data_IF_771854770121
#
_entry.id   IF_771854770121
#
_cell.length_a   1.000
_cell.length_b   1.000
_cell.length_c   1.000
_cell.angle_alpha   90.00
_cell.angle_beta   90.00
_cell.angle_gamma   90.00
#
_symmetry.space_group_name_H-M   'P 1'
#
loop_
_entity.id
_entity.type
_entity.pdbx_description
1 polymer ?
#
# COMPACT_ATOMS: atom_id res chain seq x y z
N UNK A 1 -13.91 23.24 0.58
CA UNK A 1 -13.06 22.32 0.43
C UNK A 1 -12.16 21.67 0.68
N UNK A 2 -12.28 20.69 1.32
CA UNK A 2 -11.14 19.93 2.52
C UNK A 2 -9.90 19.25 1.11
N UNK A 3 -9.01 18.79 1.61
CA UNK A 3 -7.94 17.87 1.09
C UNK A 3 -6.77 16.97 2.14
N UNK A 4 -6.72 16.06 1.63
CA UNK A 4 -5.64 14.89 2.11
C UNK A 4 -4.78 14.82 1.37
N UNK A 5 -3.41 14.77 1.81
CA UNK A 5 -2.16 14.49 1.28
C UNK A 5 -2.24 13.00 1.66
N UNK A 6 -2.20 12.01 0.36
CA UNK A 6 -1.59 10.46 1.58
C UNK A 6 -1.16 10.11 0.61
N UNK A 7 -0.28 9.02 1.41
CA UNK A 7 1.03 8.61 0.82
C UNK A 7 0.25 7.34 -0.18
N UNK A 8 0.84 7.31 -1.61
CA UNK A 8 0.64 6.12 -2.64
C UNK A 8 0.96 5.10 -1.98
N UNK A 9 -0.10 3.64 -2.21
CA UNK A 9 0.54 2.93 -1.48
C UNK A 9 1.22 1.82 -2.06
N UNK A 10 0.89 1.96 -4.05
CA UNK A 10 1.63 0.94 -4.74
C UNK A 10 3.36 0.38 -4.52
N UNK A 11 3.78 -0.32 -4.37
CA UNK A 11 4.80 -0.52 -4.73
C UNK A 11 5.50 -0.83 -5.72
N UNK A 12 6.72 -0.94 -6.18
CA UNK A 12 7.70 -0.87 -7.23
C UNK A 12 8.47 -1.68 -7.45
N UNK A 13 8.74 -2.28 -8.43
CA UNK A 13 10.11 -3.71 -8.12
C UNK A 13 11.17 -3.56 -8.19
N UNK A 14 12.40 -4.21 -7.87
CA UNK A 14 13.38 -3.20 -7.70
C UNK A 14 13.80 -2.96 -8.85
N UNK A 15 13.68 -3.29 -9.95
CA UNK A 15 13.67 -2.46 -11.76
C UNK A 15 12.70 -1.13 -11.72
N UNK A 16 12.31 -1.01 -11.16
CA UNK A 16 11.54 0.25 -10.48
C UNK A 16 10.20 0.35 -11.22
N UNK A 17 9.42 -0.81 -12.20
CA UNK A 17 8.60 -0.80 -12.54
C UNK A 17 7.42 -0.69 -11.59
N UNK A 18 6.58 -0.37 -11.48
CA UNK A 18 5.02 -0.25 -11.05
C UNK A 18 4.54 -1.76 -10.81
N UNK A 19 3.79 -2.30 -9.66
CA UNK A 19 3.07 -3.53 -9.38
C UNK A 19 2.33 -3.37 -10.05
N UNK A 20 1.43 -2.15 -10.06
CA UNK A 20 -0.50 -1.76 -10.37
C UNK A 20 0.00 -2.09 -12.32
N UNK A 21 0.53 -1.73 -12.76
CA UNK A 21 0.36 -2.38 -14.46
C UNK A 21 0.62 -3.95 -14.72
N UNK A 22 1.04 -4.79 -13.87
CA UNK A 22 0.64 -5.72 -13.48
C UNK A 22 -0.70 -5.78 -13.33
N UNK A 23 -1.34 -5.53 -12.00
CA UNK A 23 -2.40 -5.57 -11.75
C UNK A 23 -3.37 -5.14 -12.72
N UNK A 24 -3.50 -4.55 -13.37
CA UNK A 24 -4.41 -3.90 -14.63
C UNK A 24 -4.23 -5.26 -15.14
N UNK A 25 -3.03 -5.55 -15.60
CA UNK A 25 -3.39 -6.66 -16.75
C UNK A 25 -4.23 -8.06 -16.39
N UNK A 26 -3.34 -8.15 -15.24
CA UNK A 26 -4.27 -9.35 -14.32
C UNK A 26 -6.06 -9.06 -14.88
N UNK A 27 -6.86 -7.58 -13.82
CA UNK A 27 -7.90 -7.30 -14.00
C UNK A 27 -8.39 -7.35 -15.55
N UNK A 28 -8.17 -7.04 -16.37
CA UNK A 28 -8.41 -7.61 -17.72
C UNK A 28 -8.23 -8.69 -18.27
N UNK A 29 -7.37 -9.79 -18.23
CA UNK A 29 -7.83 -10.71 -18.29
C UNK A 29 -8.77 -11.63 -17.26
N UNK A 30 -8.75 -11.56 -16.11
CA UNK A 30 -9.83 -12.06 -15.42
C UNK A 30 -11.50 -11.76 -15.50
N UNK A 31 -11.38 -10.35 -16.75
CA UNK A 31 -12.82 -9.43 -16.56
C UNK A 31 -13.60 -8.68 -15.58
N UNK A 32 -12.06 -8.42 -14.49
CA UNK A 32 -12.73 -7.79 -13.59
C UNK A 32 -13.00 -6.61 -13.36
N UNK A 33 -12.77 -5.52 -14.54
CA UNK A 33 -13.02 -3.89 -14.88
C UNK A 33 -14.07 -3.73 -14.28
N UNK A 34 -15.45 -4.32 -14.05
CA UNK A 34 -16.84 -3.68 -13.46
C UNK A 34 -16.31 -3.66 -12.00
N UNK A 35 -15.49 -4.11 -11.39
CA UNK A 35 -15.21 -3.95 -9.55
C UNK A 35 -14.06 -3.11 -9.47
N UNK A 36 -12.95 -2.95 -10.42
CA UNK A 36 -12.02 -2.30 -10.13
C UNK A 36 -11.58 -1.62 -11.34
N UNK A 37 -12.36 -0.47 -11.96
CA UNK A 37 -12.11 0.01 -13.07
C UNK A 37 -11.04 1.38 -13.51
N UNK A 38 -10.41 1.78 -12.21
CA UNK A 38 -9.30 2.20 -12.21
C UNK A 38 -8.00 1.80 -12.03
N UNK A 39 -7.96 0.02 -11.83
CA UNK A 39 -6.69 -0.37 -11.60
C UNK A 39 -5.50 0.02 -12.76
N UNK A 40 -4.58 0.16 -11.94
CA UNK A 40 -3.13 1.16 -12.68
C UNK A 40 -3.54 2.73 -12.93
N UNK A 41 -4.64 3.06 -12.86
CA UNK A 41 -4.97 4.51 -13.02
C UNK A 41 -4.39 5.11 -11.55
N UNK A 42 -3.26 5.82 -11.03
CA UNK A 42 -2.42 6.26 -10.19
C UNK A 42 -1.37 7.26 -10.61
N UNK A 43 -1.44 8.09 -9.59
CA UNK A 43 -0.13 9.20 -9.65
C UNK A 43 0.86 8.22 -9.17
N UNK A 44 1.56 8.31 -10.73
CA UNK A 44 3.14 7.60 -10.67
C UNK A 44 4.25 8.60 -9.56
N UNK A 45 3.65 8.90 -8.51
CA UNK A 45 4.43 9.87 -7.43
C UNK A 45 4.60 9.10 -6.04
N UNK A 46 4.85 9.74 -4.78
CA UNK A 46 5.00 9.48 -3.30
C UNK A 46 3.37 10.00 -2.84
N UNK A 47 3.19 11.16 -3.33
CA UNK A 47 1.90 11.16 -2.77
C UNK A 47 1.45 11.82 -3.72
N UNK A 48 -0.15 11.52 -3.44
CA UNK A 48 -1.50 11.95 -3.86
C UNK A 48 -2.20 12.76 -3.13
N UNK A 49 -2.48 14.02 -3.89
CA UNK A 49 -3.91 15.03 -3.06
C UNK A 49 -4.80 14.57 -3.60
N UNK A 50 -6.01 14.38 -2.52
CA UNK A 50 -7.64 14.30 -2.65
C UNK A 50 -8.58 15.46 -2.26
N UNK A 51 -8.91 15.72 -3.01
CA UNK A 51 -9.95 17.27 -2.66
C UNK A 51 -11.70 16.77 -3.04
N UNK A 52 -12.12 17.24 -2.25
CA UNK A 52 -13.59 17.38 -2.28
C UNK A 52 -14.25 17.55 -1.30
N UNK A 53 -15.30 17.43 -1.25
CA UNK A 53 -16.41 17.39 -0.02
C UNK A 53 -16.15 16.74 1.32
N UNK A 54 -16.05 15.83 1.17
CA UNK A 54 -15.25 14.66 1.44
C UNK A 54 -14.00 14.00 1.27
N UNK A 55 -12.66 14.52 1.86
CA UNK A 55 -11.62 13.97 0.95
C UNK A 55 -11.44 12.15 1.82
N UNK A 56 -12.17 11.76 2.91
CA UNK A 56 -11.47 10.66 3.73
C UNK A 56 -12.87 9.61 2.90
N UNK A 57 -14.18 9.99 2.33
CA UNK A 57 -14.80 9.16 1.89
C UNK A 57 -14.10 8.92 -0.08
N UNK A 58 -13.61 10.51 -0.55
CA UNK A 58 -13.38 10.09 -1.97
C UNK A 58 -11.85 9.16 -2.21
N UNK A 59 -10.81 9.19 -0.94
CA UNK A 59 -9.70 8.43 -0.46
C UNK A 59 -10.50 6.66 -0.84
N UNK A 60 -11.24 6.28 0.25
CA UNK A 60 -12.51 4.98 0.21
C UNK A 60 -12.77 4.77 -1.04
N UNK A 61 -13.16 5.29 -2.08
CA UNK A 61 -13.75 5.47 -3.37
C UNK A 61 -12.41 5.27 -4.58
N UNK A 62 -11.25 5.80 -4.72
CA UNK A 62 -10.25 5.35 -5.21
C UNK A 62 -9.80 4.37 -5.16
N UNK A 63 -9.10 4.25 -3.87
CA UNK A 63 -8.45 3.19 -3.52
C UNK A 63 -9.22 1.62 -3.79
N UNK A 64 -10.47 1.83 -3.66
CA UNK A 64 -11.73 0.67 -3.66
C UNK A 64 -11.43 0.52 -5.21
N UNK A 65 -12.10 1.40 -6.45
CA UNK A 65 -11.71 1.07 -7.82
C UNK A 65 -10.45 0.79 -8.40
N UNK A 66 -9.45 1.44 -7.89
CA UNK A 66 -7.89 0.89 -8.15
C UNK A 66 -7.45 -0.30 -7.65
N UNK A 67 -8.39 -1.18 -6.63
CA UNK A 67 -8.26 -2.56 -6.27
C UNK A 67 -7.05 -2.65 -5.22
N UNK A 68 -6.92 -1.88 -4.68
CA UNK A 68 -5.67 -1.37 -3.71
C UNK A 68 -6.55 -1.66 -2.10
N UNK A 69 -7.88 -2.19 -1.91
CA UNK A 69 -8.25 -2.24 -1.03
C UNK A 69 -9.15 -3.90 -0.99
N UNK A 70 -9.48 -4.67 0.05
CA UNK A 70 -10.17 -6.04 0.14
C UNK A 70 -11.78 -5.91 -0.21
N UNK A 71 -12.15 -4.59 -0.64
CA UNK A 71 -13.50 -4.03 -0.32
C UNK A 71 -13.96 -3.47 0.53
N UNK A 72 -13.29 -3.47 2.01
CA UNK A 72 -13.33 -2.80 3.02
C UNK A 72 -13.12 -1.48 2.98
N UNK A 73 -13.88 -0.59 3.96
CA UNK A 73 -13.24 0.77 3.97
C UNK A 73 -11.97 0.82 4.70
N UNK A 74 -11.20 1.55 4.22
CA UNK A 74 -9.92 1.94 4.86
C UNK A 74 -9.47 3.26 5.53
N UNK A 75 -8.30 2.99 6.74
CA UNK A 75 -8.04 4.48 7.53
C UNK A 75 -7.11 5.01 6.30
N UNK A 76 -7.35 6.52 5.18
CA UNK A 76 -6.98 7.02 4.28
C UNK A 76 -5.11 7.26 5.25
N UNK A 77 -4.36 6.91 4.16
CA UNK A 77 -2.96 6.80 4.89
C UNK A 77 -2.36 8.27 4.19
N UNK A 78 -2.45 9.17 5.77
CA UNK A 78 -2.45 10.74 5.24
C UNK A 78 -0.82 10.79 5.82
N UNK A 79 -0.25 11.38 5.36
CA UNK A 79 1.46 11.74 6.19
C UNK A 79 1.84 11.84 7.21
N UNK A 80 0.47 12.48 8.35
CA UNK A 80 0.70 13.10 9.34
C UNK A 80 0.42 11.34 9.94
N UNK A 81 -0.09 10.09 9.59
CA UNK A 81 -0.46 8.79 10.47
C UNK A 81 0.78 8.01 9.93
N UNK A 82 1.23 8.55 8.64
CA UNK A 82 2.34 7.23 8.42
C UNK A 82 3.49 8.17 9.11
N UNK A 83 3.39 9.05 9.81
CA UNK A 83 5.09 9.84 10.31
C UNK A 83 4.65 9.10 11.70
N UNK A 84 3.72 9.20 12.43
CA UNK A 84 3.16 8.35 13.49
C UNK A 84 3.58 6.89 13.75
N UNK A 85 2.94 6.62 12.52
CA UNK A 85 3.32 5.04 12.47
C UNK A 85 4.79 4.61 12.38
N UNK A 86 5.67 5.61 11.78
CA UNK A 86 6.86 5.45 11.45
C UNK A 86 8.04 5.73 12.66
N UNK A 87 7.58 6.30 13.37
CA UNK A 87 8.05 7.28 15.11
C UNK A 87 7.81 6.37 15.92
N UNK A 88 6.99 5.01 16.00
CA UNK A 88 7.01 3.86 16.76
C UNK A 88 8.13 2.71 16.09
N UNK A 89 8.47 2.44 14.95
CA UNK A 89 9.37 1.96 14.41
C UNK A 89 11.25 2.35 14.84
N UNK A 90 11.71 1.34 14.29
CA UNK A 90 13.44 1.49 14.77
C UNK A 90 14.08 1.51 13.35
N UNK A 91 13.60 1.54 12.21
CA UNK A 91 14.50 1.88 11.14
C UNK A 91 13.62 3.15 9.98
N UNK A 92 14.75 2.80 9.34
CA UNK A 92 15.05 4.37 8.67
C UNK A 92 13.07 3.75 7.35
N UNK A 93 12.67 5.31 7.07
CA UNK A 93 11.54 5.00 6.04
C UNK A 93 11.60 3.97 4.57
N UNK A 94 13.10 4.57 3.99
CA UNK A 94 13.64 4.50 2.75
C UNK A 94 14.19 2.69 2.71
N UNK A 95 14.20 2.19 3.89
CA UNK A 95 15.02 1.00 4.40
C UNK A 95 14.14 0.04 3.45
N UNK A 96 14.82 -1.05 2.47
CA UNK A 96 14.24 -2.14 2.30
C UNK A 96 14.02 -3.36 2.58
N UNK A 97 12.92 -3.96 3.19
CA UNK A 97 13.03 -5.42 3.56
C UNK A 97 13.02 -6.47 3.06
N UNK A 98 12.93 -6.36 1.63
CA UNK A 98 12.86 -7.60 0.67
C UNK A 98 11.73 -7.23 -0.49
N UNK A 99 12.03 -8.18 -1.25
CA UNK A 99 10.91 -7.96 -2.42
C UNK A 99 9.54 -9.31 -1.86
N UNK A 100 8.47 -8.57 -2.15
CA UNK A 100 7.19 -9.33 -1.50
C UNK A 100 6.05 -10.22 -3.14
N UNK A 101 6.37 -10.94 -2.66
CA UNK A 101 5.44 -11.98 -3.70
C UNK A 101 4.01 -11.74 -3.99
N UNK A 102 3.21 -12.40 -4.90
CA UNK A 102 3.65 -12.55 -6.32
C UNK A 102 4.17 -11.67 -7.31
N UNK A 103 4.14 -10.84 -6.89
CA UNK A 103 4.53 -9.07 -7.98
C UNK A 103 5.77 -8.82 -8.03
N UNK A 104 6.56 -9.01 -6.67
CA UNK A 104 8.15 -8.62 -6.27
C UNK A 104 8.31 -7.05 -6.02
N UNK A 105 6.70 -6.93 -5.64
CA UNK A 105 6.67 -5.34 -4.83
C UNK A 105 8.22 -5.29 -3.96
N UNK A 106 8.82 -4.08 -3.86
CA UNK A 106 9.65 -4.09 -2.81
C UNK A 106 8.88 -3.18 -1.65
N UNK A 107 9.04 -4.14 -0.58
CA UNK A 107 8.56 -3.52 0.97
C UNK A 107 9.76 -2.82 1.71
N UNK A 108 9.26 -1.26 1.42
CA UNK A 108 10.05 -0.61 2.19
C UNK A 108 9.13 -0.56 3.45
N UNK A 109 10.00 0.37 4.38
CA UNK A 109 9.09 0.32 5.54
C UNK A 109 8.01 1.66 5.16
N UNK A 110 8.18 2.77 4.78
CA UNK A 110 7.16 3.27 4.61
C UNK A 110 5.83 2.47 4.26
N UNK A 111 6.20 1.47 3.06
CA UNK A 111 4.93 0.94 2.65
C UNK A 111 4.28 -0.14 3.24
N UNK A 112 4.95 -0.54 3.97
CA UNK A 112 4.57 -1.50 5.18
C UNK A 112 3.89 -0.49 6.27
N UNK A 113 4.05 0.75 6.55
CA UNK A 113 3.58 1.64 7.30
C UNK A 113 2.02 2.13 6.75
N UNK A 114 1.98 2.54 5.13
CA UNK A 114 0.82 2.50 4.68
C UNK A 114 -0.08 1.69 4.71
N UNK A 115 0.44 0.55 4.69
CA UNK A 115 -0.61 -0.73 4.83
C UNK A 115 -0.99 -1.04 5.94
N UNK A 116 -0.31 -1.02 6.86
CA UNK A 116 -0.70 -1.05 8.35
C UNK A 116 -1.50 0.35 8.54
N UNK A 117 -1.64 1.41 8.14
CA UNK A 117 -2.38 2.48 8.49
C UNK A 117 -3.52 2.19 8.03
N UNK A 118 -3.63 1.95 6.62
CA UNK A 118 -4.81 1.36 5.98
C UNK A 118 -5.75 0.32 6.56
N UNK A 119 -5.01 -0.37 7.49
CA UNK A 119 -5.81 -1.09 8.10
C UNK A 119 -6.24 -0.99 9.26
N UNK A 120 -6.26 0.24 9.54
CA UNK A 120 -6.35 0.89 11.31
C UNK A 120 -5.58 0.05 11.93
N UNK A 121 -4.22 -0.15 11.99
CA UNK A 121 -3.30 -0.69 12.61
C UNK A 121 -2.86 0.75 14.15
N UNK A 122 -2.47 0.12 15.17
CA UNK A 122 -2.34 1.56 16.27
C UNK A 122 -0.38 1.58 16.16
N UNK A 123 -0.38 2.81 15.74
CA UNK A 123 1.55 2.87 16.12
C UNK A 123 1.94 1.90 16.94
N UNK A 124 1.50 1.83 18.34
CA UNK A 124 2.39 0.90 18.92
C UNK A 124 2.59 -0.41 18.76
N UNK A 125 1.65 -1.08 17.54
CA UNK A 125 1.72 -2.55 16.96
C UNK A 125 3.06 -2.26 16.20
N UNK A 126 3.36 -1.70 14.96
CA UNK A 126 3.92 -1.13 13.99
C UNK A 126 5.33 -2.22 14.20
N UNK A 127 5.80 -2.04 15.04
CA UNK A 127 7.33 -3.14 15.19
C UNK A 127 6.95 -4.44 15.34
N UNK A 128 5.48 -5.04 15.79
CA UNK A 128 4.96 -5.87 15.15
C UNK A 128 4.58 -6.55 13.94
N UNK A 129 4.01 -5.78 12.83
CA UNK A 129 3.78 -5.73 11.82
C UNK A 129 5.37 -5.47 11.34
N UNK A 130 6.19 -4.73 10.98
CA UNK A 130 7.41 -5.05 10.70
C UNK A 130 8.24 -6.49 10.94
N UNK A 131 8.60 -7.29 12.29
CA UNK A 131 8.62 -8.30 12.51
C UNK A 131 7.79 -9.35 11.77
N UNK A 132 6.55 -9.03 11.39
CA UNK A 132 6.36 -10.15 11.01
C UNK A 132 6.24 -10.02 9.53
N UNK A 133 6.59 -8.91 8.37
CA UNK A 133 6.63 -8.46 6.99
C UNK A 133 7.92 -9.48 7.07
N UNK A 134 9.20 -9.24 8.08
CA UNK A 134 10.53 -9.55 8.29
C UNK A 134 10.50 -11.48 7.73
N UNK A 135 9.89 -11.97 9.25
CA UNK A 135 9.57 -13.19 9.10
C UNK A 135 8.81 -13.79 7.66
N UNK A 136 7.78 -13.01 7.46
CA UNK A 136 7.23 -13.61 5.94
C UNK A 136 8.48 -13.76 4.99
N UNK A 137 9.06 -12.56 4.59
CA UNK A 137 10.47 -12.47 3.86
C UNK A 137 11.35 -13.59 3.98
N UNK A 138 12.00 -14.11 4.90
CA UNK A 138 12.76 -14.79 5.48
C UNK A 138 12.95 -16.25 4.68
N UNK A 139 13.91 -16.78 3.51
CA UNK A 139 13.45 -18.17 2.70
C UNK A 139 13.00 -19.29 3.38
N UNK A 140 13.43 -19.18 4.93
CA UNK A 140 12.38 -20.70 5.28
C UNK A 140 10.88 -20.28 6.37
N UNK A 141 10.60 -19.10 5.26
CA UNK A 141 9.36 -19.29 5.78
C UNK A 141 8.60 -19.97 4.89
N UNK A 142 9.46 -19.58 3.74
CA UNK A 142 9.06 -20.16 2.51
C UNK A 142 7.31 -19.85 1.95
N UNK A 143 7.25 -18.58 1.82
CA UNK A 143 5.81 -17.91 0.87
C UNK A 143 5.15 -18.42 0.07
N UNK A 144 5.70 -19.31 -1.16
CA UNK A 144 5.28 -19.81 -1.72
C UNK A 144 5.12 -21.16 -2.30
N UNK A 145 5.74 -21.76 -0.40
CA UNK A 145 4.82 -22.94 -0.49
C UNK A 145 5.39 -24.60 -1.30
N UNK A 146 6.90 -24.20 -2.08
CA UNK A 146 7.18 -25.01 -2.99
C UNK A 146 8.23 -26.20 -1.80
#
# INVERSE_FOLDING_TARGET
MDSLWVLVPTGQRASGEWIDDTLRARVEEKGLLARTPLAGDFPRQRVELVRGADPTAEVNRLYRLRGWTDGLPIVPPTLGRIDETLASGSLERHVSLGEVEPLGGVATVEKVAASAVMAGCRPAYFPVVLAAVQAILDPAFNLRGV
#
